data_IF_712780249547
#
_entry.id   IF_712780249547
#
_cell.length_a   1.000
_cell.length_b   1.000
_cell.length_c   1.000
_cell.angle_alpha   90.00
_cell.angle_beta   90.00
_cell.angle_gamma   90.00
#
_symmetry.space_group_name_H-M   'P 1'
#
loop_
_entity.id
_entity.type
_entity.pdbx_description
1 polymer ?
#
# COMPACT_ATOMS: atom_id res chain seq x y z
N UNK A 1 -10.46 -8.05 10.02
CA UNK A 1 -11.24 -8.69 8.57
C UNK A 1 -12.45 -7.59 8.28
N UNK A 2 -13.24 -6.82 8.75
CA UNK A 2 -14.08 -5.59 8.41
C UNK A 2 -13.58 -4.85 7.57
N UNK A 3 -12.51 -4.38 7.92
CA UNK A 3 -11.17 -3.55 6.88
C UNK A 3 -11.11 -3.84 5.91
N UNK A 4 -10.92 -5.16 5.48
CA UNK A 4 -9.98 -5.59 4.14
C UNK A 4 -11.51 -5.44 3.05
N UNK A 5 -12.61 -6.11 3.45
CA UNK A 5 -13.88 -6.32 2.48
C UNK A 5 -14.27 -4.73 2.22
N UNK A 6 -13.97 -3.88 2.45
CA UNK A 6 -14.61 -2.66 2.76
C UNK A 6 -13.26 -1.68 1.58
N UNK A 7 -12.15 -2.66 1.23
CA UNK A 7 -11.43 -2.00 0.25
C UNK A 7 -11.37 -2.90 -1.13
N UNK A 8 -12.20 -3.74 -1.30
CA UNK A 8 -13.01 -3.77 -2.69
C UNK A 8 -13.95 -3.38 -3.50
N UNK A 9 -13.46 -2.29 -3.75
CA UNK A 9 -13.95 -1.21 -4.85
C UNK A 9 -13.60 -1.49 -6.11
N UNK A 10 -14.54 -1.96 -6.77
CA UNK A 10 -14.80 -2.01 -8.76
C UNK A 10 -13.89 -0.94 -9.16
N UNK A 11 -12.61 -1.87 -10.27
CA UNK A 11 -12.00 -0.71 -11.10
C UNK A 11 -12.71 -0.56 -12.28
N UNK A 12 -13.70 0.45 -12.58
CA UNK A 12 -14.36 1.00 -13.41
C UNK A 12 -15.46 2.08 -13.05
N UNK A 13 -15.35 3.39 -13.16
CA UNK A 13 -15.74 4.49 -14.09
C UNK A 13 -14.74 5.96 -13.94
N UNK A 14 -14.34 6.48 -14.51
CA UNK A 14 -13.60 7.42 -14.70
C UNK A 14 -14.82 8.61 -15.30
N UNK A 15 -15.57 9.58 -14.65
CA UNK A 15 -16.04 10.67 -14.76
C UNK A 15 -15.42 11.44 -13.78
N UNK A 16 -14.42 12.84 -14.58
CA UNK A 16 -14.40 14.27 -13.19
C UNK A 16 -15.12 14.46 -12.58
N UNK A 17 -14.41 14.83 -11.48
CA UNK A 17 -14.82 15.55 -10.19
C UNK A 17 -14.02 16.47 -9.71
N UNK A 18 -13.91 17.19 -9.82
CA UNK A 18 -13.50 18.86 -9.86
C UNK A 18 -13.60 19.41 -8.15
N UNK A 19 -14.06 18.29 -7.34
CA UNK A 19 -14.19 17.79 -6.05
C UNK A 19 -13.51 16.92 -5.33
N UNK A 20 -13.08 16.46 -5.25
CA UNK A 20 -11.60 15.45 -4.33
C UNK A 20 -11.22 15.98 -3.50
N UNK A 21 -11.95 15.63 -2.27
CA UNK A 21 -11.37 15.90 -1.04
C UNK A 21 -10.34 15.12 -0.53
N UNK A 22 -9.07 15.71 -0.88
CA UNK A 22 -7.56 15.13 -0.41
C UNK A 22 -7.95 14.72 1.07
N UNK A 23 -7.16 13.99 1.56
CA UNK A 23 -7.22 13.79 3.17
C UNK A 23 -5.74 14.58 3.70
N UNK A 24 -5.80 16.04 3.73
CA UNK A 24 -4.45 16.63 3.89
C UNK A 24 -4.84 17.22 5.16
N UNK A 25 -6.06 16.58 5.42
CA UNK A 25 -6.69 17.65 6.78
C UNK A 25 -5.33 17.56 8.21
N UNK A 26 -4.96 16.41 8.21
CA UNK A 26 -3.54 15.86 8.91
C UNK A 26 -2.91 16.84 9.11
N UNK A 27 -2.17 17.82 8.28
CA UNK A 27 -1.28 18.91 7.80
C UNK A 27 -1.87 19.80 8.49
N UNK A 28 -0.09 20.51 8.68
CA UNK A 28 -0.36 21.98 9.25
C UNK A 28 -0.64 23.06 8.13
N UNK A 29 -1.29 24.18 8.41
CA UNK A 29 -1.95 25.31 7.24
C UNK A 29 -1.25 25.23 6.27
N UNK A 30 0.52 25.16 6.13
CA UNK A 30 1.49 25.84 5.52
C UNK A 30 1.63 24.62 4.27
N UNK A 31 2.14 23.35 4.81
CA UNK A 31 1.67 22.11 4.39
C UNK A 31 0.63 21.92 3.77
N UNK A 32 -0.69 21.86 3.73
CA UNK A 32 -2.05 22.07 3.46
C UNK A 32 -1.81 23.03 2.23
N UNK A 33 -1.18 24.51 2.25
CA UNK A 33 -1.27 25.32 0.85
C UNK A 33 -0.20 24.79 -0.15
N UNK A 34 0.81 24.23 0.67
CA UNK A 34 2.20 23.48 -0.10
C UNK A 34 1.05 22.50 -1.15
N UNK A 35 0.84 21.56 -0.70
CA UNK A 35 -0.12 20.36 -1.67
C UNK A 35 -1.25 20.78 -2.06
N UNK A 36 -1.70 21.97 -1.72
CA UNK A 36 -2.67 22.66 -2.63
C UNK A 36 -2.36 23.25 -4.09
N UNK A 37 -1.08 24.16 -3.92
CA UNK A 37 -0.46 24.44 -4.95
C UNK A 37 0.02 23.58 -5.59
N UNK A 38 0.60 22.75 -5.44
CA UNK A 38 1.51 21.52 -5.87
C UNK A 38 0.18 20.45 -7.17
N UNK A 39 -0.75 20.38 -6.47
CA UNK A 39 -1.74 19.61 -7.54
C UNK A 39 -2.36 20.92 -8.29
N UNK A 40 -2.35 21.96 -8.76
CA UNK A 40 -2.99 22.87 -9.18
C UNK A 40 -1.36 23.58 -10.31
N UNK A 41 -0.23 23.73 -9.69
CA UNK A 41 0.96 24.07 -10.38
C UNK A 41 2.22 23.63 -9.83
N UNK A 42 2.17 22.80 -10.22
CA UNK A 42 3.37 22.05 -9.65
C UNK A 42 4.81 22.74 -9.92
N UNK A 43 4.87 23.83 -11.08
CA UNK A 43 6.07 24.34 -11.39
C UNK A 43 6.28 25.67 -10.58
N UNK A 44 5.43 25.76 -9.41
CA UNK A 44 5.03 26.92 -8.69
C UNK A 44 5.70 26.68 -7.44
N UNK A 45 6.68 25.69 -7.31
CA UNK A 45 6.77 24.89 -5.84
C UNK A 45 7.62 23.87 -5.86
N UNK A 46 8.71 23.73 -4.71
CA UNK A 46 9.79 22.78 -4.30
C UNK A 46 9.00 21.83 -4.48
N UNK A 47 9.20 20.92 -5.97
CA UNK A 47 8.62 19.17 -5.82
C UNK A 47 9.09 18.61 -4.89
N UNK A 48 10.38 18.65 -4.94
CA UNK A 48 11.61 18.20 -3.49
C UNK A 48 10.99 18.16 -2.00
N UNK A 49 10.61 19.51 -1.60
CA UNK A 49 10.14 19.86 -0.50
C UNK A 49 8.75 18.58 -0.50
N UNK A 50 7.72 19.05 -1.28
CA UNK A 50 6.55 18.83 -1.54
C UNK A 50 6.92 16.78 -1.40
N UNK A 51 7.74 16.14 -1.59
CA UNK A 51 7.97 14.70 -2.10
C UNK A 51 8.21 14.33 -0.10
N UNK A 52 8.81 14.94 0.22
CA UNK A 52 9.50 14.81 1.45
C UNK A 52 8.55 15.11 2.81
N UNK A 53 7.62 16.22 2.41
CA UNK A 53 6.42 15.90 3.42
C UNK A 53 5.24 14.50 3.17
N UNK A 54 4.79 14.50 2.25
CA UNK A 54 3.82 13.63 1.61
C UNK A 54 4.58 12.19 2.62
N UNK A 55 5.99 11.72 2.51
CA UNK A 55 6.53 10.83 2.99
C UNK A 55 6.69 10.86 4.18
N UNK A 56 7.42 11.58 4.56
CA UNK A 56 6.90 11.89 5.79
C UNK A 56 5.82 11.99 6.71
N UNK A 57 4.76 12.43 6.38
CA UNK A 57 3.20 12.14 7.08
C UNK A 57 2.95 10.65 6.40
N UNK A 58 3.19 9.79 5.34
CA UNK A 58 2.93 8.91 5.11
C UNK A 58 3.29 7.65 6.51
N UNK A 59 4.42 8.02 6.75
CA UNK A 59 5.01 6.72 7.88
C UNK A 59 4.06 7.34 8.92
N UNK A 60 3.63 8.58 9.39
CA UNK A 60 3.03 8.84 10.82
C UNK A 60 2.06 8.65 11.00
N UNK A 61 0.74 8.66 9.75
CA UNK A 61 -0.65 9.06 9.40
C UNK A 61 -0.59 7.44 8.43
N UNK A 62 -1.57 6.68 9.26
CA UNK A 62 -2.20 5.43 8.99
C UNK A 62 -3.55 5.92 7.91
N UNK A 63 -4.18 7.16 7.88
CA UNK A 63 -5.39 7.15 7.00
C UNK A 63 -4.53 7.99 5.69
N UNK A 64 -3.71 8.54 5.71
CA UNK A 64 -2.79 9.61 4.89
C UNK A 64 -2.14 8.75 4.04
N UNK A 65 -1.60 7.14 4.39
CA UNK A 65 -0.62 6.50 3.95
C UNK A 65 -1.62 5.34 2.76
N UNK A 66 -2.69 5.85 3.02
CA UNK A 66 -3.80 4.67 2.43
C UNK A 66 -4.32 6.04 1.08
N UNK A 67 -4.32 7.38 1.03
CA UNK A 67 -4.68 8.25 0.32
C UNK A 67 -3.26 8.82 -0.67
N UNK A 68 -1.69 8.92 0.14
CA UNK A 68 -1.01 9.51 -0.70
C UNK A 68 -0.78 8.86 -1.86
N UNK A 69 -0.75 8.08 -2.22
CA UNK A 69 -0.89 7.26 -3.92
C UNK A 69 -1.49 8.23 -4.58
N UNK A 70 -2.94 8.94 -4.42
CA UNK A 70 -3.73 9.61 -5.49
C UNK A 70 -2.92 11.01 -5.34
N UNK A 71 -2.54 11.22 -4.49
CA UNK A 71 -1.72 12.68 -4.44
C UNK A 71 -0.72 12.96 -5.08
N UNK A 72 0.11 11.64 -5.10
CA UNK A 72 1.38 11.87 -5.61
C UNK A 72 1.26 11.67 -7.41
N UNK A 73 0.11 10.40 -7.71
CA UNK A 73 -0.02 10.33 -9.29
C UNK A 73 -0.67 11.73 -9.95
N UNK A 74 -1.60 12.35 -9.35
CA UNK A 74 -2.53 13.50 -9.78
C UNK A 74 -1.11 14.73 -9.97
N UNK A 75 0.12 14.69 -8.65
CA UNK A 75 0.89 15.66 -8.97
C UNK A 75 1.60 15.31 -10.17
N UNK A 76 2.16 14.25 -10.30
CA UNK A 76 2.97 13.57 -11.49
C UNK A 76 2.44 13.85 -12.75
N UNK A 77 0.35 13.66 -12.97
CA UNK A 77 0.13 13.90 -14.01
C UNK A 77 0.32 15.65 -14.22
N UNK A 78 -0.20 16.33 -13.41
CA UNK A 78 -0.15 18.25 -13.39
C UNK A 78 1.01 18.10 -13.60
N UNK A 79 2.46 17.85 -13.74
CA UNK A 79 3.45 18.10 -13.39
C UNK A 79 4.10 17.90 -15.24
N UNK A 80 3.97 16.70 -15.36
CA UNK A 80 3.90 16.20 -16.72
C UNK A 80 2.56 17.03 -17.57
N UNK A 81 1.62 17.43 -17.55
CA UNK A 81 1.09 18.20 -18.43
C UNK A 81 1.44 19.79 -18.92
N UNK A 82 1.86 20.31 -17.46
CA UNK A 82 2.49 21.65 -17.25
C UNK A 82 3.89 21.60 -18.02
N UNK A 83 4.88 20.69 -17.90
CA UNK A 83 6.35 21.37 -18.15
C UNK A 83 7.40 20.11 -18.79
N UNK A 84 6.12 18.68 -19.01
CA UNK A 84 7.14 17.68 -19.50
C UNK A 84 7.97 17.01 -18.73
N UNK A 85 8.00 17.62 -17.49
CA UNK A 85 9.15 16.85 -16.36
C UNK A 85 8.93 15.65 -15.45
N UNK A 86 9.53 15.08 -14.44
CA UNK A 86 9.17 14.04 -13.50
C UNK A 86 10.27 14.40 -12.38
N UNK A 87 10.33 15.44 -12.21
CA UNK A 87 11.38 16.13 -11.08
C UNK A 87 10.37 15.73 -9.33
N UNK A 88 9.33 15.69 -9.55
CA UNK A 88 8.56 15.24 -8.18
C UNK A 88 8.53 13.52 -8.37
N UNK A 89 8.05 12.96 -9.53
CA UNK A 89 8.44 11.26 -9.47
C UNK A 89 9.40 10.89 -9.04
N UNK A 90 10.71 11.85 -9.66
CA UNK A 90 12.15 11.07 -9.01
C UNK A 90 12.40 11.40 -7.57
N UNK A 91 11.95 12.85 -7.28
CA UNK A 91 11.97 12.73 -5.83
C UNK A 91 11.50 12.05 -4.86
N UNK A 92 10.38 11.49 -5.46
CA UNK A 92 9.10 10.53 -4.44
C UNK A 92 10.08 9.08 -4.78
N UNK A 93 10.53 8.78 -5.63
CA UNK A 93 11.34 7.35 -5.75
C UNK A 93 12.40 7.27 -4.74
N UNK A 94 13.50 8.24 -5.06
CA UNK A 94 14.17 8.26 -4.51
C UNK A 94 14.50 8.54 -3.11
N UNK A 95 13.17 9.54 -2.54
CA UNK A 95 12.89 9.51 -0.97
C UNK A 95 12.60 8.02 -0.31
N UNK A 96 11.53 7.59 -1.10
CA UNK A 96 10.92 6.09 -1.28
C UNK A 96 12.03 5.23 -0.81
N UNK A 97 12.96 4.86 -1.72
CA UNK A 97 14.36 4.14 -1.83
C UNK A 97 15.48 4.70 -0.47
N UNK A 98 15.09 5.49 -0.06
CA UNK A 98 15.81 5.72 1.46
C UNK A 98 15.19 5.50 2.65
N UNK A 99 14.23 5.27 2.76
CA UNK A 99 13.35 4.48 3.72
C UNK A 99 13.38 3.35 3.37
N UNK A 100 13.07 2.59 2.26
CA UNK A 100 13.98 1.36 2.36
C UNK A 100 14.44 0.57 2.55
N UNK A 101 15.70 1.19 2.60
CA UNK A 101 16.97 0.95 3.18
C UNK A 101 17.01 1.21 4.29
N UNK A 102 15.84 1.63 4.78
CA UNK A 102 16.34 1.74 6.47
C UNK A 102 14.97 0.99 7.42
N UNK A 103 14.37 -0.10 6.67
CA UNK A 103 13.38 -0.58 6.85
C UNK A 103 13.06 -1.16 8.20
N UNK A 104 14.21 -2.15 8.07
CA UNK A 104 14.58 -2.77 9.39
C UNK A 104 14.82 -1.83 10.70
N UNK A 105 15.30 -0.71 10.60
CA UNK A 105 15.51 0.37 11.56
C UNK A 105 13.94 1.00 12.05
N UNK A 106 13.36 1.69 10.94
CA UNK A 106 11.55 2.10 11.14
C UNK A 106 10.99 0.42 11.63
N UNK A 107 11.08 -0.79 11.64
CA UNK A 107 10.81 -1.13 12.19
C UNK A 107 10.66 -1.79 13.32
N UNK A 108 12.09 -1.84 13.80
CA UNK A 108 12.83 -1.94 15.27
C UNK A 108 12.35 -0.75 15.89
N UNK A 109 11.89 0.60 15.18
CA UNK A 109 11.29 1.56 16.49
C UNK A 109 10.25 1.75 16.31
N UNK A 110 9.22 1.36 15.58
CA UNK A 110 7.81 1.77 15.39
C UNK A 110 7.05 0.47 14.58
N UNK A 111 5.99 -0.89 14.62
CA UNK A 111 5.57 -1.31 13.69
C UNK A 111 4.33 -0.13 13.15
N UNK A 112 3.75 0.65 13.84
CA UNK A 112 3.19 1.11 13.06
C UNK A 112 3.12 2.11 12.04
N UNK A 113 4.92 2.89 12.17
CA UNK A 113 5.74 3.57 10.81
C UNK A 113 5.71 2.66 9.91
N UNK A 114 6.54 1.21 10.00
CA UNK A 114 6.62 0.21 9.51
C UNK A 114 5.61 0.07 8.66
N UNK A 115 4.30 -0.63 8.92
CA UNK A 115 3.02 -1.47 8.12
C UNK A 115 2.61 -0.05 7.66
N UNK A 116 2.60 1.54 8.23
CA UNK A 116 2.38 2.64 7.42
C UNK A 116 3.45 2.76 6.20
N UNK A 117 4.29 2.61 6.06
CA UNK A 117 5.39 2.97 5.09
C UNK A 117 5.11 1.65 4.06
N UNK A 118 4.81 0.34 4.63
CA UNK A 118 4.42 -1.12 3.71
C UNK A 118 3.24 -0.35 3.02
N UNK A 119 2.25 0.32 3.58
CA UNK A 119 0.78 0.89 2.90
C UNK A 119 1.22 1.60 2.07
N UNK A 120 2.16 2.69 2.34
CA UNK A 120 2.35 3.72 1.50
C UNK A 120 2.89 3.24 0.00
N UNK A 121 4.36 2.58 0.07
CA UNK A 121 5.02 2.18 -0.99
C UNK A 121 3.95 1.13 -2.07
N UNK A 122 3.10 0.18 -1.45
CA UNK A 122 2.03 -0.11 -1.88
C UNK A 122 1.02 0.48 -2.65
N UNK A 123 0.50 1.27 -2.29
CA UNK A 123 -0.41 2.45 -2.97
C UNK A 123 0.40 3.51 -3.88
N UNK A 124 1.90 3.50 -3.59
CA UNK A 124 2.05 4.25 -5.12
C UNK A 124 2.72 3.36 -6.19
N UNK A 125 2.82 1.66 -5.71
CA UNK A 125 2.95 1.16 -6.62
C UNK A 125 1.57 1.34 -7.36
N UNK A 126 0.02 0.70 -6.79
CA UNK A 126 -0.85 0.63 -7.17
C UNK A 126 -1.17 1.92 -8.07
N UNK A 127 -1.31 3.09 -7.44
CA UNK A 127 -1.46 4.61 -8.39
C UNK A 127 -0.73 4.94 -9.25
N UNK A 128 0.41 4.91 -9.12
CA UNK A 128 1.70 5.54 -9.97
C UNK A 128 2.07 4.28 -10.87
N UNK A 129 1.30 4.56 -12.38
CA UNK A 129 1.32 3.90 -13.38
C UNK A 129 2.25 4.68 -14.55
N UNK A 130 3.17 4.09 -15.32
CA UNK A 130 4.09 4.97 -16.42
C UNK A 130 2.93 4.07 -17.81
N UNK A 131 2.38 4.75 -18.76
CA UNK A 131 1.68 4.04 -19.76
C UNK A 131 0.72 3.33 -19.71
N UNK A 132 -0.02 3.20 -18.43
CA UNK A 132 -1.03 2.38 -17.89
C UNK A 132 -0.93 0.76 -17.47
N UNK A 133 0.75 1.02 -17.19
CA UNK A 133 1.53 -0.22 -16.40
C UNK A 133 2.54 0.43 -15.08
N UNK A 134 2.04 -0.74 -13.80
CA UNK A 134 2.75 -0.20 -12.88
C UNK A 134 3.98 -0.54 -13.05
N UNK A 135 5.08 0.47 -12.44
CA UNK A 135 6.25 1.10 -12.40
C UNK A 135 7.41 -0.17 -12.44
N UNK A 136 7.66 -0.51 -13.03
CA UNK A 136 8.98 -1.84 -12.75
C UNK A 136 9.71 -1.64 -11.71
N UNK A 137 10.35 -0.50 -11.42
CA UNK A 137 11.05 -0.32 -10.23
C UNK A 137 10.86 -0.49 -8.91
N UNK A 138 9.56 -0.83 -8.44
CA UNK A 138 8.57 -0.78 -7.43
C UNK A 138 8.59 -1.92 -6.88
N UNK A 139 8.27 -3.02 -8.07
CA UNK A 139 7.99 -4.53 -8.10
C UNK A 139 8.52 -5.05 -7.43
N UNK A 140 9.89 -5.24 -6.88
CA UNK A 140 10.81 -5.75 -6.06
C UNK A 140 10.55 -5.02 -4.98
N UNK A 141 11.24 -3.65 -4.70
CA UNK A 141 10.75 -3.28 -3.14
C UNK A 141 9.31 -3.64 -2.60
N UNK A 142 8.51 -3.89 -3.11
CA UNK A 142 7.01 -4.17 -2.53
C UNK A 142 6.94 -5.46 -2.40
N UNK A 143 7.06 -6.76 -3.20
CA UNK A 143 7.69 -7.66 -2.85
C UNK A 143 8.75 -8.06 -1.56
N UNK A 144 9.82 -7.45 -1.34
CA UNK A 144 10.65 -7.72 -0.18
C UNK A 144 10.01 -7.00 1.31
N UNK A 145 9.39 -6.00 0.64
CA UNK A 145 8.01 -5.40 2.12
C UNK A 145 6.79 -7.16 2.53
N UNK A 146 6.65 -7.46 1.59
CA UNK A 146 5.38 -8.56 1.54
C UNK A 146 6.07 -9.65 2.56
N UNK A 147 7.53 -10.28 1.66
CA UNK A 147 8.16 -11.38 2.07
C UNK A 147 8.87 -11.16 3.99
N UNK A 148 9.61 -9.81 3.97
CA UNK A 148 9.53 -9.48 5.28
C UNK A 148 8.09 -9.58 6.21
N UNK A 149 7.19 -9.06 6.26
CA UNK A 149 5.44 -9.20 6.90
C UNK A 149 5.44 -10.84 6.93
N UNK A 150 5.96 -11.70 5.86
CA UNK A 150 5.50 -13.29 6.31
C UNK A 150 6.66 -13.26 6.57
N UNK A 151 7.61 -12.96 7.46
CA UNK A 151 8.57 -13.80 8.13
C UNK A 151 7.77 -14.15 9.46
N UNK A 152 8.52 -15.50 9.68
CA UNK A 152 7.66 -15.81 11.60
C UNK A 152 7.94 -14.95 12.21
N UNK A 153 8.78 -13.91 12.71
CA UNK A 153 8.49 -12.73 13.80
C UNK A 153 7.38 -11.87 13.23
N UNK A 154 6.95 -11.80 12.00
CA UNK A 154 6.44 -10.30 11.82
C UNK A 154 4.88 -11.34 11.71
N UNK A 155 4.82 -12.84 11.45
CA UNK A 155 3.51 -13.34 11.48
C UNK A 155 2.81 -13.71 13.02
N UNK A 156 3.77 -13.05 14.19
CA UNK A 156 3.09 -13.36 15.38
C UNK A 156 2.98 -11.69 15.77
N UNK A 157 2.91 -10.65 14.98
CA UNK A 157 2.53 -9.44 15.29
C UNK A 157 1.49 -9.77 14.35
N UNK A 158 -0.19 -9.13 14.83
CA UNK A 158 -1.16 -9.15 14.01
C UNK A 158 -1.31 -7.73 13.26
N UNK A 159 -0.65 -6.48 13.43
CA UNK A 159 -0.50 -5.60 12.83
C UNK A 159 -0.18 -5.50 11.26
N UNK A 160 1.03 -6.61 11.48
CA UNK A 160 1.98 -6.74 10.02
C UNK A 160 1.30 -7.80 9.71
N UNK A 161 0.37 -8.63 10.11
CA UNK A 161 -0.30 -9.78 9.50
C UNK A 161 -1.73 -9.10 8.60
N UNK A 162 -2.91 -8.22 9.36
CA UNK A 162 -3.46 -7.47 8.77
C UNK A 162 -3.06 -6.39 7.71
N UNK A 163 -2.03 -5.85 8.36
CA UNK A 163 -1.53 -5.41 6.74
C UNK A 163 -0.58 -6.04 5.36
N UNK A 164 -0.13 -7.13 5.39
CA UNK A 164 0.09 -8.10 4.58
C UNK A 164 -1.04 -8.74 3.53
N UNK A 165 -2.45 -8.79 4.45
CA UNK A 165 -3.15 -9.31 4.22
C UNK A 165 -4.04 -8.47 2.99
N UNK A 166 -4.07 -6.83 4.30
CA UNK A 166 -4.53 -5.96 3.14
C UNK A 166 -4.10 -5.49 1.48
N UNK A 167 -2.75 -5.71 1.88
CA UNK A 167 -1.57 -5.49 0.37
C UNK A 167 -2.06 -6.39 -0.50
N UNK A 168 -2.31 -7.88 -0.21
CA UNK A 168 -2.62 -8.74 -0.86
C UNK A 168 -3.81 -8.32 -1.50
N UNK A 169 -4.78 -8.21 -0.94
CA UNK A 169 -6.14 -8.20 -1.06
C UNK A 169 -6.19 -6.78 -2.67
N UNK A 170 -5.49 -6.03 -1.93
CA UNK A 170 -5.49 -4.78 -3.36
C UNK A 170 -4.30 -4.68 -4.08
N UNK A 171 -3.71 -5.46 -4.12
CA UNK A 171 -2.43 -5.35 -5.43
C UNK A 171 -1.79 -6.65 -5.71
N UNK A 172 -2.16 -7.80 -5.00
CA UNK A 172 -1.77 -9.43 -5.10
C UNK A 172 -1.82 -9.76 -6.84
N UNK A 173 -2.86 -10.10 -6.88
CA UNK A 173 -3.07 -10.02 -8.40
C UNK A 173 -2.56 -9.10 -9.13
N UNK A 174 -2.10 -8.34 -9.64
CA UNK A 174 -1.50 -7.42 -9.92
C UNK A 174 0.26 -7.25 -10.10
N UNK A 175 1.02 -7.63 -9.13
CA UNK A 175 2.24 -8.37 -8.58
C UNK A 175 2.27 -9.95 -9.16
N UNK A 176 1.08 -10.90 -9.17
CA UNK A 176 0.84 -11.76 -9.71
C UNK A 176 1.42 -12.41 -11.33
N UNK A 177 0.94 -11.02 -11.64
CA UNK A 177 0.90 -11.07 -12.74
C UNK A 177 2.17 -10.18 -13.51
N UNK A 178 3.06 -9.40 -12.70
CA UNK A 178 4.46 -8.80 -12.91
C UNK A 178 5.33 -10.25 -12.64
N UNK A 179 5.18 -10.80 -11.52
CA UNK A 179 6.10 -11.78 -11.38
C UNK A 179 5.66 -13.13 -10.55
N UNK A 180 4.84 -14.59 -11.18
CA UNK A 180 4.05 -15.08 -10.53
C UNK A 180 4.92 -16.25 -9.78
N UNK A 181 6.27 -16.31 -10.03
CA UNK A 181 7.25 -17.39 -9.34
C UNK A 181 7.49 -16.49 -7.85
N UNK A 182 7.44 -15.21 -7.66
CA UNK A 182 7.79 -14.48 -6.15
C UNK A 182 6.62 -14.56 -5.23
N UNK A 183 5.52 -14.55 -5.95
CA UNK A 183 4.10 -14.71 -5.32
C UNK A 183 3.97 -16.04 -5.10
N UNK A 184 4.44 -16.87 -5.68
CA UNK A 184 4.24 -18.34 -5.35
C UNK A 184 5.19 -18.49 -4.09
N UNK A 185 6.42 -17.96 -4.29
CA UNK A 185 7.53 -18.42 -2.99
C UNK A 185 7.02 -17.23 -1.72
N UNK A 186 6.03 -16.09 -1.98
CA UNK A 186 5.32 -15.79 -0.36
C UNK A 186 4.29 -16.61 -0.09
N UNK A 187 3.86 -17.09 -1.12
CA UNK A 187 2.26 -17.77 -0.89
C UNK A 187 2.79 -19.46 -0.01
N UNK A 188 4.48 -19.77 -0.36
CA UNK A 188 4.90 -21.32 0.27
C UNK A 188 4.91 -20.55 2.06
N UNK A 189 5.71 -19.37 2.03
CA UNK A 189 5.89 -19.00 3.14
C UNK A 189 4.82 -18.71 4.14
N UNK A 190 3.77 -18.17 3.42
CA UNK A 190 2.38 -18.17 4.51
C UNK A 190 1.84 -19.69 4.79
N UNK A 191 1.85 -20.72 3.90
CA UNK A 191 1.68 -21.91 4.49
C UNK A 191 2.36 -21.90 5.25
N UNK A 192 3.64 -22.10 5.10
CA UNK A 192 4.20 -22.84 6.43
C UNK A 192 4.36 -21.90 7.49
N UNK A 193 4.04 -20.58 7.63
CA UNK A 193 3.56 -19.92 8.62
C UNK A 193 2.24 -20.41 9.10
N UNK A 194 1.02 -20.58 8.92
CA UNK A 194 0.04 -21.25 9.57
C UNK A 194 0.05 -22.42 9.62
N UNK A 195 0.91 -23.41 8.95
CA UNK A 195 1.04 -25.04 9.39
C UNK A 195 1.87 -24.94 10.70
N UNK A 196 3.03 -24.18 10.38
CA UNK A 196 4.12 -24.83 11.19
C UNK A 196 4.39 -23.84 12.83
N UNK A 197 4.12 -22.41 12.52
CA UNK A 197 4.15 -21.54 13.40
C UNK A 197 3.34 -21.47 14.58
N UNK A 198 4.10 -21.94 15.98
CA UNK A 198 3.12 -21.22 16.94
C UNK A 198 3.46 -20.36 17.19
N UNK A 199 2.47 -19.61 18.09
CA UNK A 199 2.29 -18.19 18.33
C UNK A 199 1.31 -17.44 17.78
N UNK A 200 0.80 -17.64 16.41
CA UNK A 200 -0.23 -17.12 15.66
C UNK A 200 -1.26 -16.41 16.58
N UNK A 201 -1.81 -15.58 16.54
CA UNK A 201 -3.07 -15.34 17.15
C UNK A 201 -4.40 -15.61 16.54
N UNK A 202 -5.41 -15.31 16.92
CA UNK A 202 -6.42 -16.40 16.42
C UNK A 202 -7.49 -15.33 15.24
N UNK A 203 -6.71 -14.19 15.07
CA UNK A 203 -6.99 -13.11 14.04
C UNK A 203 -6.42 -13.58 12.96
N UNK A 204 -4.78 -13.53 12.99
CA UNK A 204 -3.88 -14.10 12.22
C UNK A 204 -3.94 -15.06 11.65
N UNK A 205 -4.09 -16.35 12.45
CA UNK A 205 -4.74 -17.16 11.53
C UNK A 205 -5.75 -17.30 10.84
N UNK A 206 -7.23 -16.59 11.23
CA UNK A 206 -8.44 -16.18 10.45
C UNK A 206 -7.79 -15.53 9.01
N UNK A 207 -7.15 -14.69 9.11
CA UNK A 207 -6.60 -14.03 8.32
C UNK A 207 -5.68 -14.27 7.49
N UNK A 208 -4.66 -15.21 7.53
CA UNK A 208 -3.87 -15.94 7.12
C UNK A 208 -4.30 -16.98 6.01
N UNK A 209 -5.34 -17.99 6.73
CA UNK A 209 -6.27 -19.09 5.95
C UNK A 209 -7.13 -17.95 4.71
N UNK A 210 -7.72 -17.09 5.23
CA UNK A 210 -8.84 -16.38 4.18
C UNK A 210 -8.15 -15.69 2.90
N UNK A 211 -6.69 -15.25 2.82
CA UNK A 211 -6.33 -14.70 2.25
C UNK A 211 -5.31 -16.28 1.28
N UNK A 212 -5.13 -17.13 1.87
CA UNK A 212 -5.09 -18.32 0.94
C UNK A 212 -5.75 -18.88 0.28
N UNK A 213 -7.21 -18.52 1.25
CA UNK A 213 -8.53 -18.84 0.16
C UNK A 213 -8.34 -18.16 -1.33
N UNK A 214 -7.89 -17.00 -0.62
CA UNK A 214 -8.40 -15.55 -2.23
C UNK A 214 -7.85 -15.99 -3.27
N UNK A 215 -6.52 -16.06 -2.67
CA UNK A 215 -4.89 -17.05 -4.33
C UNK A 215 -5.64 -17.71 -5.09
N UNK A 216 -6.42 -18.91 -3.71
CA UNK A 216 -6.54 -20.21 -5.10
C UNK A 216 -8.09 -20.13 -5.28
N UNK A 217 -8.74 -19.12 -4.97
CA UNK A 217 -9.76 -18.59 -5.66
C UNK A 217 -9.91 -17.84 -6.71
N UNK A 218 -8.32 -17.55 -7.03
CA UNK A 218 -8.03 -16.64 -8.50
C UNK A 218 -7.63 -14.99 -8.04
N UNK A 219 -7.88 -14.89 -6.80
CA UNK A 219 -7.81 -13.40 -6.28
C UNK A 219 -9.21 -13.35 -6.47
N UNK A 220 -10.27 -13.60 -5.32
CA UNK A 220 -11.47 -13.99 -4.86
C UNK A 220 -11.86 -14.84 -4.09
N UNK A 221 -12.83 -14.40 -3.64
CA UNK A 221 -13.71 -15.23 -2.37
C UNK A 221 -15.26 -16.01 -2.62
N UNK A 222 -15.31 -16.75 -2.51
CA UNK A 222 -16.42 -17.99 -2.35
C UNK A 222 -17.52 -16.88 -1.86
N UNK A 223 -18.92 -17.39 -2.34
CA UNK A 223 -20.08 -17.18 -1.65
C UNK A 223 -20.16 -17.91 -0.15
N UNK A 224 -19.39 -18.94 -0.16
CA UNK A 224 -19.57 -19.67 1.41
C UNK A 224 -18.35 -18.93 2.25
N UNK A 225 -16.84 -18.64 1.17
CA UNK A 225 -16.13 -18.19 2.45
C UNK A 225 -16.44 -16.26 2.66
N UNK A 226 -17.08 -15.70 2.17
CA UNK A 226 -17.36 -14.61 2.04
C UNK A 226 -18.33 -14.54 3.18
N UNK A 227 -19.33 -15.70 3.38
CA UNK A 227 -20.31 -15.35 4.53
C UNK A 227 -19.36 -15.59 5.95
N UNK A 228 -18.40 -16.93 6.00
CA UNK A 228 -17.74 -17.68 6.79
C UNK A 228 -16.70 -16.49 7.79
N UNK A 229 -15.94 -15.60 6.56
CA UNK A 229 -15.23 -14.82 7.20
C UNK A 229 -15.68 -13.57 7.78
N UNK A 230 -16.80 -12.75 7.08
CA UNK A 230 -17.94 -11.77 7.42
C UNK A 230 -19.14 -11.11 7.77
N UNK A 231 -19.67 -12.75 7.77
CA UNK A 231 -21.26 -13.14 7.84
C UNK A 231 -21.68 -13.33 9.48
N UNK A 232 -20.40 -14.39 9.99
CA UNK A 232 -20.68 -14.50 11.38
C UNK A 232 -20.01 -13.46 11.85
N UNK A 233 -21.04 -12.67 12.47
CA UNK A 233 -21.74 -11.84 13.42
C UNK A 233 -21.45 -12.90 15.12
N UNK A 234 -20.34 -13.05 15.51
CA UNK A 234 -19.78 -13.27 16.95
C UNK A 234 -20.93 -12.86 17.91
N UNK A 235 -21.98 -13.85 18.52
CA UNK A 235 -22.94 -13.31 19.14
C UNK A 235 -21.63 -13.65 20.79
#
# INVERSE_FOLDING_TARGET
>A
VVRAAQSAGSPGNMESSANEEYKIQSFDNETQQLLKTALKEPSGVDLEKVANVIVDQSLKDQLFSKEAGRICYTIVQAEAKQSNSSAFRRSLLNRLQQEFKRREEIRSRSTQEWVCYVTFICNVFDYLKVNNMPMMALVNPVYDCLFRLAQPDSLQNEEEVDCLVLQLHRIGEQLEKMRAERMDELFFLLRDGFLLQEGLSSLGRLLLLEILEFRAGGWSLSGTAQKYYYSEVTD
#
